data_IF_272010698690
#
_entry.id   IF_272010698690
#
_cell.length_a   1.000
_cell.length_b   1.000
_cell.length_c   1.000
_cell.angle_alpha   90.00
_cell.angle_beta   90.00
_cell.angle_gamma   90.00
#
_symmetry.space_group_name_H-M   'P 1'
#
loop_
_entity.id
_entity.type
_entity.pdbx_description
1 polymer ?
#
# COMPACT_ATOMS: atom_id res chain seq x y z
N UNK A 1 -0.82 5.33 -14.28
CA UNK A 1 -0.63 4.26 -14.34
C UNK A 1 -0.43 3.38 -13.55
N UNK A 2 -1.11 1.65 -13.60
CA UNK A 2 -0.46 1.17 -12.25
C UNK A 2 1.58 0.48 -12.66
N UNK A 3 1.99 0.57 -11.63
CA UNK A 3 3.50 0.78 -10.78
C UNK A 3 3.42 -0.57 -10.54
N UNK A 4 4.51 -1.32 -10.87
CA UNK A 4 4.53 -2.85 -11.12
C UNK A 4 6.38 -3.12 -10.17
N UNK A 5 6.61 -4.03 -8.91
CA UNK A 5 8.13 -4.11 -9.26
C UNK A 5 8.48 -5.21 -10.21
N UNK A 6 10.00 -4.69 -10.38
CA UNK A 6 10.55 -5.17 -11.93
C UNK A 6 10.93 -6.59 -11.23
N UNK A 7 11.50 -6.08 -10.08
CA UNK A 7 12.52 -7.75 -9.67
C UNK A 7 12.12 -7.89 -7.94
N UNK A 8 12.16 -9.02 -7.76
CA UNK A 8 11.90 -9.53 -6.24
C UNK A 8 13.33 -10.25 -5.69
N UNK A 9 13.48 -10.04 -4.58
CA UNK A 9 14.73 -10.14 -4.04
C UNK A 9 14.65 -11.17 -2.57
N UNK A 10 15.16 -12.84 -2.60
CA UNK A 10 14.89 -13.17 -1.41
C UNK A 10 16.20 -13.48 -1.20
N UNK A 11 16.16 -13.38 0.35
CA UNK A 11 17.79 -13.17 1.19
C UNK A 11 18.23 -15.33 1.72
N UNK A 12 16.57 -15.67 1.91
CA UNK A 12 17.32 -17.04 2.51
C UNK A 12 15.74 -17.74 2.05
N UNK A 13 16.03 -19.28 1.89
CA UNK A 13 14.98 -20.42 1.32
C UNK A 13 14.39 -19.53 0.31
N UNK A 14 14.82 -19.94 -0.89
CA UNK A 14 14.43 -19.50 -2.11
C UNK A 14 14.06 -20.85 -2.74
N UNK A 15 13.27 -21.12 -3.74
CA UNK A 15 13.14 -21.62 -4.17
C UNK A 15 12.49 -21.24 -5.84
N UNK A 16 12.83 -20.94 -7.19
CA UNK A 16 12.14 -20.49 -7.95
C UNK A 16 10.97 -21.22 -8.22
N UNK A 17 10.71 -22.28 -8.07
CA UNK A 17 9.12 -23.03 -8.89
C UNK A 17 8.20 -22.87 -7.30
N UNK A 18 8.57 -22.82 -6.82
CA UNK A 18 7.65 -21.81 -5.25
C UNK A 18 7.45 -20.90 -5.58
N UNK A 19 8.51 -19.49 -6.12
CA UNK A 19 8.30 -18.88 -6.34
C UNK A 19 7.21 -17.98 -6.86
N UNK A 20 7.92 -18.42 -7.86
CA UNK A 20 6.96 -18.61 -9.58
C UNK A 20 5.59 -18.62 -9.62
N UNK A 21 5.01 -20.08 -8.68
CA UNK A 21 3.82 -20.43 -8.47
C UNK A 21 2.70 -19.55 -7.49
N UNK A 22 3.86 -18.91 -6.44
CA UNK A 22 3.15 -18.17 -5.08
C UNK A 22 3.03 -16.48 -5.97
N UNK A 23 3.94 -16.04 -6.42
CA UNK A 23 3.82 -14.95 -6.83
C UNK A 23 2.99 -14.51 -8.37
N UNK A 24 3.03 -15.25 -8.84
CA UNK A 24 2.46 -15.03 -10.39
C UNK A 24 1.31 -16.20 -11.07
N UNK A 25 2.23 -17.27 -10.82
CA UNK A 25 1.90 -18.52 -11.59
C UNK A 25 0.76 -19.25 -11.11
N UNK A 26 0.24 -19.17 -9.87
CA UNK A 26 -0.86 -19.71 -9.83
C UNK A 26 -2.36 -19.26 -10.52
N UNK A 27 -2.17 -17.81 -11.25
CA UNK A 27 -3.58 -17.19 -11.73
C UNK A 27 -2.98 -16.45 -13.10
N UNK A 28 -1.54 -16.90 -13.61
CA UNK A 28 -1.16 -16.53 -14.63
C UNK A 28 -2.13 -16.73 -15.86
N UNK A 29 -3.08 -18.28 -16.24
CA UNK A 29 -2.92 -19.03 -16.95
C UNK A 29 -4.93 -18.35 -17.43
N UNK A 30 -5.26 -18.38 -16.10
CA UNK A 30 -6.77 -18.00 -15.71
C UNK A 30 -6.84 -16.09 -15.65
N UNK A 31 -6.29 -15.81 -15.27
CA UNK A 31 -6.70 -14.22 -15.55
C UNK A 31 -6.83 -13.55 -16.57
N UNK A 32 -7.93 -13.09 -17.35
CA UNK A 32 -7.62 -12.44 -18.66
C UNK A 32 -8.97 -11.09 -18.70
N UNK A 33 -9.62 -10.68 -17.87
CA UNK A 33 -10.17 -9.70 -18.22
C UNK A 33 -9.63 -8.83 -16.64
N UNK A 34 -8.51 -8.49 -17.12
CA UNK A 34 -7.93 -7.05 -16.44
C UNK A 34 -8.17 -5.39 -17.36
N UNK A 35 -8.37 -4.52 -16.46
CA UNK A 35 -8.74 -3.11 -17.21
C UNK A 35 -7.69 -2.43 -17.89
N UNK A 36 -7.64 -2.13 -18.64
CA UNK A 36 -6.20 -1.00 -19.66
C UNK A 36 -5.25 -0.63 -18.76
N UNK A 37 -4.14 -0.83 -18.86
CA UNK A 37 -2.72 -0.90 -18.18
C UNK A 37 -2.45 -1.83 -17.11
N UNK A 38 -3.47 -2.61 -16.34
CA UNK A 38 -3.33 -3.78 -15.52
C UNK A 38 -2.97 -4.99 -16.23
N UNK A 39 -1.93 -5.66 -15.69
CA UNK A 39 -1.21 -7.03 -16.41
C UNK A 39 -0.85 -8.32 -15.15
N UNK A 40 -0.78 -9.05 -15.39
CA UNK A 40 -0.01 -10.32 -14.05
C UNK A 40 1.71 -9.81 -14.35
N UNK A 41 1.99 -9.40 -13.58
CA UNK A 41 3.50 -8.55 -13.72
C UNK A 41 3.92 -10.16 -13.31
N UNK A 42 5.12 -10.49 -14.25
CA UNK A 42 6.54 -11.70 -13.98
C UNK A 42 7.47 -10.77 -13.67
N UNK A 43 7.75 -10.58 -12.01
CA UNK A 43 9.03 -10.17 -11.72
C UNK A 43 10.27 -10.65 -12.05
N UNK A 44 11.05 -9.95 -12.19
CA UNK A 44 12.89 -10.96 -12.25
C UNK A 44 12.91 -11.65 -10.62
N UNK A 45 12.69 -12.95 -10.62
CA UNK A 45 12.72 -13.74 -9.48
C UNK A 45 13.92 -14.10 -9.09
N UNK A 46 15.10 -13.28 -7.96
CA UNK A 46 16.35 -13.57 -7.08
C UNK A 46 16.59 -14.35 -5.89
N UNK A 47 17.56 -15.24 -5.85
CA UNK A 47 17.74 -15.59 -4.42
C UNK A 47 19.12 -15.10 -4.32
N UNK A 48 18.93 -15.40 -3.05
CA UNK A 48 20.60 -15.55 -2.49
C UNK A 48 20.99 -16.10 -1.39
N UNK A 49 22.28 -16.91 -1.53
CA UNK A 49 22.75 -18.18 -0.92
C UNK A 49 23.10 -17.42 0.78
N UNK A 50 22.98 -15.86 1.27
CA UNK A 50 23.07 -16.03 2.65
C UNK A 50 22.58 -16.36 3.28
N UNK A 51 22.35 -17.93 4.32
CA UNK A 51 21.30 -17.53 4.97
C UNK A 51 21.81 -17.37 6.42
N UNK A 52 20.57 -15.96 6.96
CA UNK A 52 20.95 -15.75 7.77
C UNK A 52 20.36 -16.90 9.46
N UNK A 53 21.21 -16.41 10.45
CA UNK A 53 20.89 -17.42 11.38
C UNK A 53 19.37 -16.83 11.64
N UNK A 54 18.92 -18.48 12.00
CA UNK A 54 17.14 -18.17 12.07
C UNK A 54 17.64 -17.80 13.96
N UNK A 55 16.91 -16.65 13.77
CA UNK A 55 16.91 -16.38 15.41
C UNK A 55 14.85 -16.85 15.21
N UNK A 56 14.81 -17.14 16.72
CA UNK A 56 13.32 -17.77 17.47
C UNK A 56 12.75 -16.97 18.19
N UNK A 57 13.82 -15.54 18.74
CA UNK A 57 12.96 -13.95 18.68
C UNK A 57 12.45 -13.61 17.87
N UNK A 58 10.98 -12.92 18.15
CA UNK A 58 10.55 -11.83 17.42
C UNK A 58 10.90 -10.38 18.16
N UNK A 59 11.28 -9.47 17.45
CA UNK A 59 11.07 -7.90 18.18
C UNK A 59 9.74 -8.08 18.00
N UNK A 60 9.29 -7.26 19.77
CA UNK A 60 7.97 -6.73 19.78
C UNK A 60 7.55 -5.33 19.02
N UNK A 61 8.96 -4.71 18.22
CA UNK A 61 9.02 -3.62 16.98
C UNK A 61 9.20 -3.55 16.02
N UNK A 62 8.68 -3.47 15.00
CA UNK A 62 8.56 -3.21 13.39
C UNK A 62 9.56 -1.63 12.99
N UNK A 63 10.39 -1.36 12.09
CA UNK A 63 11.11 -0.57 12.17
C UNK A 63 10.48 -0.06 10.50
N UNK A 64 10.45 0.96 9.92
CA UNK A 64 10.21 2.08 8.36
C UNK A 64 11.29 2.83 8.84
N UNK A 65 11.53 3.00 7.12
CA UNK A 65 12.51 4.25 7.20
C UNK A 65 12.29 4.76 5.70
N UNK A 66 12.41 5.73 5.76
CA UNK A 66 11.70 6.63 4.13
C UNK A 66 13.13 7.61 3.60
N UNK A 67 13.88 7.75 2.39
CA UNK A 67 14.94 8.59 2.18
C UNK A 67 14.39 9.92 2.71
N UNK A 68 15.10 10.83 3.15
CA UNK A 68 14.85 11.81 3.85
C UNK A 68 14.00 12.09 5.15
N UNK A 69 13.69 11.13 5.47
CA UNK A 69 12.67 11.15 6.36
C UNK A 69 13.10 10.42 7.92
N UNK A 70 14.08 9.89 8.09
CA UNK A 70 14.44 9.26 8.87
C UNK A 70 13.88 7.85 9.39
N UNK A 71 14.47 7.55 10.75
CA UNK A 71 13.71 5.96 10.72
C UNK A 71 12.22 6.07 11.90
N UNK A 72 11.48 4.91 12.09
CA UNK A 72 10.38 5.25 12.88
C UNK A 72 10.15 4.04 12.97
N UNK A 73 10.25 4.26 14.28
CA UNK A 73 9.64 2.66 14.89
C UNK A 73 9.01 2.76 15.74
N UNK A 74 7.87 1.24 15.25
CA UNK A 74 6.23 1.05 15.60
C UNK A 74 6.40 0.09 16.89
N UNK A 75 5.50 0.18 17.86
CA UNK A 75 5.18 -1.24 18.45
C UNK A 75 4.12 -2.46 17.99
N UNK A 76 4.70 -3.31 17.12
CA UNK A 76 3.81 -3.81 16.48
C UNK A 76 2.70 -4.62 16.93
N UNK A 77 2.42 -4.54 18.43
CA UNK A 77 1.39 -5.10 19.08
C UNK A 77 0.10 -4.34 18.90
N UNK A 78 0.61 -2.72 18.81
CA UNK A 78 -0.23 -1.60 19.00
C UNK A 78 -0.63 -1.25 17.73
N UNK A 79 0.64 -1.27 16.21
CA UNK A 79 0.38 -0.25 14.91
C UNK A 79 0.94 0.80 15.31
N UNK A 80 1.27 1.95 16.79
CA UNK A 80 1.78 2.87 16.77
C UNK A 80 3.22 2.93 17.11
N UNK A 81 3.68 4.16 16.72
CA UNK A 81 5.08 4.73 17.64
C UNK A 81 5.29 4.38 18.70
N UNK A 82 6.75 4.43 18.93
CA UNK A 82 7.30 4.21 20.40
C UNK A 82 6.74 5.05 21.32
N UNK A 83 6.40 6.41 20.73
CA UNK A 83 5.68 7.68 21.52
C UNK A 83 4.29 7.81 21.53
N UNK A 84 3.41 6.39 21.43
CA UNK A 84 2.22 5.92 20.63
C UNK A 84 1.26 7.35 19.87
N UNK A 85 2.48 7.06 19.22
CA UNK A 85 1.67 8.79 17.59
C UNK A 85 1.11 8.12 16.51
N UNK A 86 0.46 8.56 15.87
CA UNK A 86 -0.24 7.66 13.87
C UNK A 86 1.76 7.87 13.61
N UNK A 87 1.73 6.30 12.51
CA UNK A 87 2.81 6.04 12.36
C UNK A 87 2.04 7.08 11.23
N UNK A 88 3.76 7.33 10.56
CA UNK A 88 3.49 8.07 8.68
C UNK A 88 3.20 6.87 7.75
N UNK A 89 3.22 5.35 8.32
CA UNK A 89 2.69 4.48 7.29
C UNK A 89 1.18 4.02 7.63
N UNK A 90 0.40 4.53 8.69
CA UNK A 90 -0.75 4.45 8.97
C UNK A 90 -2.05 4.75 8.01
N UNK A 91 -3.07 4.42 7.90
CA UNK A 91 -4.08 4.70 6.41
C UNK A 91 -4.64 6.26 6.46
N UNK A 92 -4.64 6.74 7.72
CA UNK A 92 -4.99 8.24 8.03
C UNK A 92 -3.77 9.27 7.21
N UNK A 93 -2.50 8.96 7.77
CA UNK A 93 -1.42 9.75 7.22
C UNK A 93 -0.88 9.71 5.88
N UNK A 94 -1.29 8.21 5.25
CA UNK A 94 -0.88 7.96 4.29
C UNK A 94 -1.81 8.93 2.77
N UNK A 95 -3.67 8.92 3.41
CA UNK A 95 -4.39 9.16 3.08
C UNK A 95 -4.36 10.39 3.34
N UNK A 96 -3.84 11.57 4.20
CA UNK A 96 -3.73 12.96 4.28
C UNK A 96 -2.55 13.49 3.29
N UNK A 97 -1.16 12.68 3.15
CA UNK A 97 -0.38 13.05 2.25
C UNK A 97 -1.22 12.49 0.56
N UNK A 98 -1.99 11.63 0.49
CA UNK A 98 -2.79 11.35 -0.77
C UNK A 98 -3.28 12.75 -1.27
N UNK A 99 -3.90 13.27 -0.25
CA UNK A 99 -5.35 14.69 -0.49
C UNK A 99 -4.02 15.62 -0.39
N UNK A 100 -2.84 15.92 0.12
CA UNK A 100 -1.46 17.32 0.05
C UNK A 100 -0.92 17.22 -1.43
N UNK A 101 -1.14 15.84 -2.04
CA UNK A 101 -0.33 15.51 -3.64
C UNK A 101 -1.46 15.77 -4.67
N UNK A 102 -2.96 15.65 -4.30
CA UNK A 102 -3.93 16.26 -4.96
C UNK A 102 -4.46 17.20 -5.42
N UNK A 103 -4.07 18.15 -4.26
CA UNK A 103 -4.18 19.59 -4.04
C UNK A 103 -2.92 20.32 -4.46
N UNK A 104 -1.71 19.65 -4.44
CA UNK A 104 -0.37 20.27 -4.94
C UNK A 104 -0.22 19.89 -6.87
N UNK A 105 -0.91 19.13 -6.64
CA UNK A 105 -1.33 18.71 -8.62
C UNK A 105 -2.15 19.58 -9.04
N UNK A 106 -3.21 20.53 -8.54
CA UNK A 106 -4.18 20.36 -8.96
C UNK A 106 -5.29 19.44 -9.39
N UNK A 107 -5.17 17.68 -8.85
CA UNK A 107 -5.89 17.44 -9.78
C UNK A 107 -7.51 17.01 -8.86
N UNK A 108 -8.01 17.59 -8.73
CA UNK A 108 -9.53 18.04 -7.75
C UNK A 108 -10.59 16.73 -7.81
N UNK A 109 -10.56 16.55 -8.80
CA UNK A 109 -11.91 15.74 -9.40
C UNK A 109 -11.63 14.45 -8.73
N UNK A 110 -10.31 14.01 -8.18
CA UNK A 110 -10.05 13.02 -7.12
C UNK A 110 -10.78 13.21 -5.98
N UNK A 111 -10.75 14.57 -5.50
CA UNK A 111 -11.37 15.45 -3.91
C UNK A 111 -12.44 15.81 -4.04
N UNK A 112 -13.39 16.07 -5.09
CA UNK A 112 -14.71 16.94 -5.39
C UNK A 112 -15.76 16.09 -4.73
N UNK A 113 -16.21 16.32 -4.03
CA UNK A 113 -17.60 16.30 -3.87
C UNK A 113 -18.52 17.42 -2.48
N UNK A 114 -17.89 19.19 -3.11
CA UNK A 114 -18.08 19.92 -2.17
C UNK A 114 -18.19 20.06 -0.85
N UNK A 115 -17.13 19.05 -0.42
CA UNK A 115 -17.27 18.68 1.21
C UNK A 115 -16.28 19.02 1.85
N UNK A 116 -16.45 19.85 3.32
CA UNK A 116 -14.31 20.08 3.64
C UNK A 116 -14.05 18.05 4.22
N UNK A 117 -14.38 17.44 4.28
CA UNK A 117 -14.56 16.35 4.62
C UNK A 117 -14.74 14.98 3.78
N UNK A 118 -13.87 14.39 3.60
CA UNK A 118 -13.94 13.17 2.83
C UNK A 118 -13.49 11.59 3.71
N UNK A 119 -14.42 10.99 3.29
CA UNK A 119 -14.28 9.51 3.81
C UNK A 119 -13.11 8.98 3.10
N UNK A 120 -12.61 7.98 3.72
CA UNK A 120 -11.55 7.45 3.27
C UNK A 120 -11.42 6.13 2.56
N UNK A 121 -13.13 5.08 2.41
CA UNK A 121 -13.42 4.56 1.82
C UNK A 121 -14.09 4.92 0.11
N UNK A 122 -14.58 6.06 0.38
CA UNK A 122 -15.05 7.01 -1.04
C UNK A 122 -13.77 7.25 -1.76
N UNK A 123 -12.21 8.02 -0.58
CA UNK A 123 -11.72 8.36 -1.79
C UNK A 123 -10.84 6.79 -2.50
N UNK A 124 -11.04 5.29 -1.90
CA UNK A 124 -10.37 4.33 -2.26
C UNK A 124 -11.03 3.78 -3.56
N UNK A 125 -12.42 4.38 -3.56
CA UNK A 125 -13.30 3.64 -4.52
C UNK A 125 -13.67 4.72 -5.71
N UNK A 126 -12.96 5.77 -5.68
CA UNK A 126 -12.69 6.69 -7.10
C UNK A 126 -12.28 6.08 -8.44
N UNK A 127 -10.92 5.22 -8.12
CA UNK A 127 -10.49 4.30 -8.69
C UNK A 127 -10.74 3.20 -9.69
N UNK A 128 -11.99 3.00 -9.90
CA UNK A 128 -12.73 2.36 -11.11
C UNK A 128 -12.17 1.15 -11.52
N UNK A 129 -10.97 1.06 -11.95
CA UNK A 129 -9.99 0.24 -12.52
C UNK A 129 -9.48 -0.38 -11.36
N UNK A 130 -8.32 -0.04 -10.88
CA UNK A 130 -7.99 -0.85 -9.56
C UNK A 130 -8.54 -1.60 -8.91
N UNK A 131 -10.27 -0.95 -8.53
CA UNK A 131 -11.40 -1.82 -8.25
C UNK A 131 -11.94 -2.96 -9.20
N UNK A 132 -12.01 -3.31 -10.34
CA UNK A 132 -12.05 -4.06 -11.18
C UNK A 132 -11.02 -5.08 -11.31
N UNK A 133 -9.36 -4.84 -11.19
CA UNK A 133 -8.36 -5.80 -11.34
C UNK A 133 -8.39 -6.16 -9.83
N UNK A 134 -8.93 -5.72 -8.70
CA UNK A 134 -8.78 -6.51 -7.72
C UNK A 134 -10.23 -7.39 -7.41
N UNK A 135 -11.00 -7.04 -8.01
CA UNK A 135 -12.17 -8.03 -8.01
C UNK A 135 -11.89 -9.52 -9.14
N UNK A 136 -11.13 -8.73 -10.26
CA UNK A 136 -10.77 -9.94 -10.95
C UNK A 136 -10.30 -10.86 -10.27
N UNK A 137 -8.98 -10.52 -9.87
CA UNK A 137 -8.04 -11.65 -9.44
C UNK A 137 -8.65 -12.08 -8.08
N UNK A 138 -9.77 -11.78 -7.47
CA UNK A 138 -10.38 -12.41 -6.24
C UNK A 138 -11.24 -13.22 -6.94
N UNK A 139 -12.02 -13.53 -7.88
CA UNK A 139 -12.84 -13.95 -8.70
C UNK A 139 -12.60 -15.12 -9.13
N UNK A 140 -11.24 -15.03 -9.92
CA UNK A 140 -9.85 -15.66 -10.44
C UNK A 140 -9.47 -17.06 -9.43
N UNK A 141 -9.11 -16.42 -8.30
CA UNK A 141 -9.25 -17.35 -6.91
C UNK A 141 -9.88 -18.27 -6.22
N UNK A 142 -10.80 -16.97 -6.07
CA UNK A 142 -12.69 -18.40 -6.17
C UNK A 142 -12.76 -19.66 -6.97
N UNK A 143 -12.68 -19.68 -8.11
CA UNK A 143 -12.80 -19.83 -9.26
C UNK A 143 -11.95 -21.66 -9.29
N UNK A 144 -10.52 -20.86 -9.20
CA UNK A 144 -9.92 -22.21 -9.08
C UNK A 144 -9.61 -22.54 -7.93
N UNK A 145 -10.79 -22.68 -6.79
CA UNK A 145 -10.70 -23.42 -5.86
C UNK A 145 -9.46 -22.74 -4.87
N UNK A 146 -8.72 -21.85 -5.10
CA UNK A 146 -7.48 -21.37 -3.95
C UNK A 146 -8.06 -20.85 -2.31
N UNK A 147 -9.65 -20.95 -2.37
CA UNK A 147 -10.41 -20.66 -1.30
C UNK A 147 -10.64 -18.70 -1.46
N UNK A 148 -11.25 -18.32 -0.27
CA UNK A 148 -12.04 -17.37 -0.18
C UNK A 148 -11.37 -15.71 0.39
N UNK A 149 -11.08 -15.10 -0.41
CA UNK A 149 -10.08 -13.88 -0.42
C UNK A 149 -10.86 -13.00 1.19
N UNK A 150 -9.96 -13.39 2.46
CA UNK A 150 -10.62 -12.58 3.65
C UNK A 150 -10.32 -11.09 3.81
N UNK A 151 -11.36 -10.05 3.91
CA UNK A 151 -11.08 -8.82 3.95
C UNK A 151 -11.24 -8.65 5.21
N UNK A 152 -10.99 -6.95 6.00
CA UNK A 152 -11.30 -6.51 7.24
C UNK A 152 -12.64 -6.06 7.19
N UNK A 153 -13.32 -5.91 8.49
CA UNK A 153 -14.52 -5.46 8.71
C UNK A 153 -14.71 -4.10 8.26
N UNK A 154 -15.95 -3.70 7.36
CA UNK A 154 -16.10 -2.28 6.76
C UNK A 154 -15.59 -1.15 7.65
N UNK A 155 -16.15 -1.53 9.27
CA UNK A 155 -15.84 -0.26 10.15
C UNK A 155 -14.52 0.02 10.36
N UNK A 156 -13.53 -0.39 9.66
CA UNK A 156 -12.45 -0.19 9.85
C UNK A 156 -11.49 0.02 8.16
N UNK A 157 -12.42 0.11 7.85
CA UNK A 157 -11.96 1.08 6.36
C UNK A 157 -12.64 2.17 6.28
N UNK A 158 -14.10 2.44 6.56
CA UNK A 158 -14.70 4.27 6.48
C UNK A 158 -14.05 4.72 7.59
N UNK A 159 -13.40 6.06 7.78
CA UNK A 159 -13.51 6.85 8.45
C UNK A 159 -12.90 8.19 7.76
N UNK A 160 -13.52 9.17 8.51
CA UNK A 160 -13.11 10.85 8.23
C UNK A 160 -12.60 11.45 7.71
N UNK A 161 -11.64 12.17 6.69
CA UNK A 161 -10.68 12.68 6.76
C UNK A 161 -10.99 14.17 6.42
N UNK A 162 -10.02 15.46 6.84
CA UNK A 162 -10.26 16.63 6.75
C UNK A 162 -9.29 16.95 5.55
N UNK A 163 -10.14 17.66 4.54
CA UNK A 163 -9.22 18.32 3.14
C UNK A 163 -8.40 19.79 3.64
N UNK A 164 -8.78 20.23 4.47
CA UNK A 164 -8.79 22.19 5.09
C UNK A 164 -7.74 21.92 5.94
N UNK A 165 -7.38 21.18 7.21
CA UNK A 165 -6.28 20.93 7.71
C UNK A 165 -4.70 19.74 6.81
N UNK A 166 -5.41 19.13 5.96
CA UNK A 166 -4.33 18.66 5.27
C UNK A 166 -3.35 19.65 4.08
N UNK A 167 -4.01 20.68 4.11
CA UNK A 167 -3.80 22.17 2.92
C UNK A 167 -3.13 22.67 3.94
N UNK A 168 -3.57 22.92 5.27
CA UNK A 168 -2.57 23.85 5.93
C UNK A 168 -1.12 23.64 6.39
N UNK A 169 -1.51 22.51 6.19
CA UNK A 169 0.52 21.91 6.57
C UNK A 169 1.25 21.78 5.05
N UNK A 170 0.89 22.17 4.37
CA UNK A 170 1.69 22.65 2.90
C UNK A 170 2.30 24.13 3.11
N UNK A 171 1.66 25.30 3.54
CA UNK A 171 1.59 26.42 3.90
C UNK A 171 2.68 26.84 4.51
N UNK A 172 3.29 25.61 5.28
CA UNK A 172 4.63 26.10 6.51
C UNK A 172 6.01 25.40 5.85
N UNK A 173 5.74 24.65 4.51
CA UNK A 173 7.18 24.07 3.86
C UNK A 173 7.74 24.97 3.40
N UNK A 174 7.57 26.57 3.02
CA UNK A 174 8.30 27.08 1.81
C UNK A 174 8.69 28.68 2.20
N UNK A 175 8.83 28.51 3.45
CA UNK A 175 9.88 29.78 4.58
C UNK A 175 10.81 29.11 4.90
N UNK A 176 11.49 27.68 4.63
CA UNK A 176 12.88 27.78 5.30
C UNK A 176 13.64 27.11 4.54
N UNK A 177 14.19 28.22 3.03
CA UNK A 177 15.78 28.19 2.57
C UNK A 177 16.19 29.65 2.93
N UNK A 178 16.94 29.82 3.81
CA UNK A 178 17.83 31.09 4.60
C UNK A 178 18.62 30.76 5.58
N UNK A 179 19.79 30.01 5.23
CA UNK A 179 21.12 30.86 5.53
C UNK A 179 21.96 29.22 5.37
#
# INVERSE_FOLDING_TARGET
>A
EPIYLESISIGSMFNINHMKRTIYGRIENSINELPQDYKVQKPQLRGYCILPRRSTSHSPHCINWIINEGIEIIKGSLGRTIENKLSRVCKTSLANEYIKLCIATNNLSTLIENETNIFYDSLKNKNKNYIAAKNQLISTFKSLNFGTWVHKPEELKSFELDVVNASNNITYNYNNQGC
#
